data_IF_946684777836
#
_entry.id   IF_946684777836
#
_cell.length_a   1.000
_cell.length_b   1.000
_cell.length_c   1.000
_cell.angle_alpha   90.00
_cell.angle_beta   90.00
_cell.angle_gamma   90.00
#
_symmetry.space_group_name_H-M   'P 1'
#
loop_
_entity.id
_entity.type
_entity.pdbx_description
1 polymer ?
#
# COMPACT_ATOMS: atom_id res chain seq x y z
N UNK A 1 -17.20 12.41 -10.63
CA UNK A 1 -16.37 11.95 -9.58
C UNK A 1 -16.01 10.53 -9.03
N UNK A 2 -14.74 10.41 -9.42
CA UNK A 2 -14.18 8.75 -9.63
C UNK A 2 -14.54 8.26 -8.42
N UNK A 3 -15.16 7.03 -7.86
CA UNK A 3 -15.33 6.74 -6.78
C UNK A 3 -15.42 4.60 -6.86
N UNK A 4 -14.28 4.54 -5.91
CA UNK A 4 -14.34 2.53 -5.57
C UNK A 4 -14.55 2.14 -4.52
N UNK A 5 -15.36 0.83 -4.81
CA UNK A 5 -14.98 0.19 -3.46
C UNK A 5 -14.04 -0.39 -3.29
N UNK A 6 -12.88 -0.23 -2.37
CA UNK A 6 -11.59 -1.31 -2.02
C UNK A 6 -12.02 -2.27 -0.76
N UNK A 7 -11.07 -3.11 -1.14
CA UNK A 7 -11.29 -4.47 -0.27
C UNK A 7 -11.12 -4.21 1.15
N UNK A 8 -10.26 -3.41 1.72
CA UNK A 8 -9.38 -2.47 2.54
C UNK A 8 -10.50 -1.77 3.69
N UNK A 9 -11.02 -1.49 2.96
CA UNK A 9 -12.22 -0.66 3.43
C UNK A 9 -13.90 -0.66 3.15
N UNK A 10 -14.83 -0.75 4.06
CA UNK A 10 -16.42 -0.82 4.04
C UNK A 10 -16.47 -0.06 3.28
N UNK A 11 -16.47 1.42 2.97
CA UNK A 11 -16.94 2.44 2.64
C UNK A 11 -16.45 2.89 0.97
N UNK A 12 -17.36 3.30 0.44
CA UNK A 12 -16.81 3.77 -0.94
C UNK A 12 -16.06 4.98 -0.62
N UNK A 13 -15.09 5.05 -1.47
CA UNK A 13 -13.28 6.04 -1.42
C UNK A 13 -13.77 6.92 -2.84
N UNK A 14 -13.77 8.80 -2.18
CA UNK A 14 -13.72 8.90 -3.45
C UNK A 14 -12.45 9.94 -3.75
N UNK A 15 -12.04 9.82 -5.05
CA UNK A 15 -10.97 10.50 -5.83
C UNK A 15 -10.88 11.88 -5.23
N UNK A 16 -9.90 12.05 -4.43
CA UNK A 16 -9.62 13.52 -4.48
C UNK A 16 -8.24 14.31 -5.11
N UNK A 17 -8.29 15.09 -6.24
CA UNK A 17 -7.40 15.77 -6.90
C UNK A 17 -6.71 16.72 -5.98
N UNK A 18 -5.84 16.21 -6.13
CA UNK A 18 -4.48 18.10 -6.00
C UNK A 18 -4.68 17.88 -4.18
N UNK A 19 -5.10 16.41 -3.47
CA UNK A 19 -5.24 16.46 -1.90
C UNK A 19 -3.99 16.79 -1.20
N UNK A 20 -3.75 17.43 -0.47
CA UNK A 20 -2.60 18.32 0.89
C UNK A 20 -1.79 16.82 1.01
N UNK A 21 -0.81 16.95 0.89
CA UNK A 21 0.53 15.58 1.63
C UNK A 21 0.26 16.28 3.25
N UNK A 22 -0.32 17.76 3.86
CA UNK A 22 -0.11 17.53 5.38
C UNK A 22 -1.23 17.88 5.53
N UNK A 23 -2.00 17.85 6.90
CA UNK A 23 -2.86 18.86 7.47
C UNK A 23 -2.82 20.01 8.11
N UNK A 24 -3.74 21.02 8.38
CA UNK A 24 -3.49 22.18 8.88
C UNK A 24 -2.41 22.48 9.96
N UNK A 25 -2.18 21.40 10.66
CA UNK A 25 -1.39 21.26 11.33
C UNK A 25 0.28 20.84 11.29
N UNK A 26 0.53 20.28 9.83
CA UNK A 26 1.55 20.17 9.14
C UNK A 26 1.62 18.46 9.42
N UNK A 27 1.24 17.92 9.82
CA UNK A 27 0.98 16.21 10.07
C UNK A 27 1.01 15.70 8.39
N UNK A 28 1.53 14.83 7.91
CA UNK A 28 1.42 13.94 6.98
C UNK A 28 -0.17 13.46 6.96
N UNK A 29 -0.69 12.92 6.01
CA UNK A 29 -1.63 11.66 6.07
C UNK A 29 -1.18 10.49 5.79
N UNK A 30 -1.42 9.47 6.41
CA UNK A 30 -1.00 8.33 6.80
C UNK A 30 -1.96 7.02 5.37
N UNK A 31 -1.47 6.80 4.62
CA UNK A 31 -1.90 5.83 3.38
C UNK A 31 -1.87 4.28 4.51
N UNK A 32 -2.99 3.94 4.71
CA UNK A 32 -3.28 2.80 5.03
C UNK A 32 -2.24 1.11 4.55
N UNK A 33 -1.88 1.54 3.38
CA UNK A 33 -1.47 0.33 2.56
C UNK A 33 0.12 0.98 2.32
N UNK A 34 0.71 1.70 2.08
CA UNK A 34 1.96 1.60 2.35
C UNK A 34 2.61 2.12 3.46
N UNK A 35 2.01 2.63 4.50
CA UNK A 35 2.52 3.72 5.66
C UNK A 35 1.76 3.33 7.04
N UNK A 36 2.14 2.12 7.52
CA UNK A 36 2.02 1.56 8.71
C UNK A 36 2.97 2.23 9.85
N UNK A 37 4.09 2.86 10.11
CA UNK A 37 4.91 3.23 10.65
C UNK A 37 5.82 4.54 10.36
N UNK A 38 5.89 5.46 9.63
CA UNK A 38 6.08 6.84 9.45
C UNK A 38 7.99 6.71 9.32
N UNK A 39 8.45 6.77 8.25
CA UNK A 39 9.90 6.85 7.94
C UNK A 39 10.30 7.50 6.50
N UNK A 40 9.64 6.16 5.30
CA UNK A 40 10.10 5.83 4.31
C UNK A 40 8.47 5.46 3.60
N UNK A 41 7.29 6.50 3.96
CA UNK A 41 6.06 7.07 3.00
C UNK A 41 7.03 7.31 1.55
N UNK A 42 6.54 6.66 0.68
CA UNK A 42 6.61 6.55 -1.20
C UNK A 42 6.12 8.10 -1.12
N UNK A 43 7.18 9.21 -0.87
CA UNK A 43 6.66 10.57 -1.56
C UNK A 43 6.75 10.04 -3.11
N UNK A 44 5.48 9.54 -3.32
CA UNK A 44 5.12 9.56 -4.59
C UNK A 44 4.55 10.93 -5.47
N UNK A 45 5.75 11.48 -5.80
CA UNK A 45 6.18 12.73 -6.80
C UNK A 45 6.50 14.21 -5.64
N UNK A 46 7.50 14.57 -6.33
CA UNK A 46 8.03 15.89 -5.92
C UNK A 46 6.52 16.66 -5.93
N UNK A 47 5.82 17.94 -5.14
CA UNK A 47 5.01 18.20 -5.17
C UNK A 47 4.10 18.60 -3.70
N UNK A 48 3.70 19.87 -3.01
CA UNK A 48 2.70 19.66 -2.46
C UNK A 48 1.46 18.60 -1.68
N UNK A 49 0.90 18.55 -3.68
CA UNK A 49 -0.23 17.94 -3.92
C UNK A 49 -0.53 16.81 -4.34
N UNK A 50 -1.04 15.37 -3.74
CA UNK A 50 -1.33 14.46 -4.59
C UNK A 50 -2.57 13.75 -4.76
N UNK A 51 -2.67 12.86 -6.09
CA UNK A 51 -4.24 12.54 -6.38
C UNK A 51 -3.79 11.34 -4.65
N UNK A 52 -5.51 10.90 -4.20
CA UNK A 52 -5.75 10.42 -3.56
C UNK A 52 -6.95 10.13 -3.35
N UNK A 53 -7.35 8.56 -3.05
CA UNK A 53 -9.01 8.19 -2.69
C UNK A 53 -9.19 8.31 -0.50
N UNK A 54 -10.42 9.26 -0.43
CA UNK A 54 -10.77 9.37 0.72
C UNK A 54 -11.58 8.65 0.97
N UNK A 55 -11.98 8.50 2.41
CA UNK A 55 -13.47 7.91 2.72
C UNK A 55 -14.10 9.45 3.59
N UNK A 56 -14.98 10.23 3.05
CA UNK A 56 -15.55 10.97 3.73
C UNK A 56 -16.13 11.02 4.94
N UNK A 57 -16.67 9.89 5.09
CA UNK A 57 -17.63 8.79 6.21
C UNK A 57 -16.24 9.08 7.47
N UNK A 58 -15.29 8.14 7.57
CA UNK A 58 -14.26 7.88 8.53
C UNK A 58 -13.72 8.84 8.48
N UNK A 59 -13.53 9.60 7.32
CA UNK A 59 -12.57 10.89 7.96
C UNK A 59 -11.26 11.13 7.83
N UNK A 60 -10.26 9.97 8.38
CA UNK A 60 -8.95 9.48 8.48
C UNK A 60 -8.68 7.69 7.85
N UNK A 61 -9.45 7.76 6.78
CA UNK A 61 -9.46 7.00 5.93
C UNK A 61 -8.91 7.13 4.69
N UNK A 62 -7.28 7.20 4.28
CA UNK A 62 -6.38 7.50 3.18
C UNK A 62 -5.99 6.70 2.48
N UNK A 63 -5.62 6.55 1.36
CA UNK A 63 -5.07 5.91 0.27
C UNK A 63 -4.73 6.70 -0.80
N UNK A 64 -3.08 6.71 -1.30
CA UNK A 64 -2.87 7.72 -2.48
C UNK A 64 -3.33 6.88 -3.30
N UNK A 65 -3.63 7.95 -4.92
CA UNK A 65 -4.34 7.24 -5.86
C UNK A 65 -3.51 5.47 -6.40
N UNK A 66 -2.33 5.86 -6.84
CA UNK A 66 -1.57 4.54 -6.42
C UNK A 66 -1.62 2.79 -6.17
N UNK A 67 -1.63 3.64 -4.49
CA UNK A 67 -2.13 2.72 -3.43
C UNK A 67 -3.32 1.99 -3.85
N UNK A 68 -4.44 2.66 -4.01
CA UNK A 68 -5.62 2.31 -4.66
C UNK A 68 -5.74 1.52 -5.72
N UNK A 69 -4.82 1.75 -6.58
CA UNK A 69 -5.27 1.11 -8.06
C UNK A 69 -4.36 0.14 -8.04
N UNK A 70 -3.64 -0.38 -7.00
CA UNK A 70 -2.84 -1.83 -6.92
C UNK A 70 -3.44 -2.98 -8.01
N UNK A 71 -2.77 -4.01 -8.05
CA UNK A 71 -3.58 -5.52 -8.92
C UNK A 71 -3.68 -5.75 -7.37
N UNK A 72 -5.11 -6.31 -7.26
CA UNK A 72 -5.23 -7.11 -6.15
C UNK A 72 -4.68 -8.56 -6.27
N UNK A 73 -4.18 -9.15 -7.52
CA UNK A 73 -3.40 -10.36 -7.49
C UNK A 73 -2.33 -10.12 -8.51
N UNK A 74 -0.90 -10.81 -7.88
CA UNK A 74 0.09 -10.56 -8.71
C UNK A 74 0.71 -12.11 -8.51
N UNK A 75 1.78 -12.22 -9.85
CA UNK A 75 2.89 -13.30 -9.94
C UNK A 75 3.96 -12.74 -10.12
N UNK A 76 4.73 -12.53 -8.79
CA UNK A 76 6.40 -12.13 -8.84
C UNK A 76 6.81 -13.33 -8.81
N UNK A 77 7.11 -13.99 -10.27
CA UNK A 77 7.70 -15.36 -10.99
C UNK A 77 8.90 -15.03 -10.42
N UNK A 78 9.85 -13.78 -10.68
CA UNK A 78 11.27 -14.17 -9.54
C UNK A 78 11.59 -14.55 -8.27
N UNK A 79 10.44 -14.25 -7.54
CA UNK A 79 10.04 -14.57 -5.84
C UNK A 79 9.77 -15.23 -5.79
N UNK A 80 8.85 -15.53 -6.27
CA UNK A 80 7.80 -16.93 -5.88
C UNK A 80 6.92 -16.90 -6.92
N UNK A 81 6.78 -18.08 -7.11
CA UNK A 81 5.85 -18.63 -8.52
C UNK A 81 3.91 -18.87 -8.35
N UNK A 82 3.83 -19.10 -6.93
CA UNK A 82 2.41 -18.85 -7.16
C UNK A 82 1.32 -17.38 -7.00
N UNK A 83 0.37 -17.33 -7.38
CA UNK A 83 -0.60 -15.93 -6.84
C UNK A 83 -0.01 -15.50 -5.46
N UNK A 84 0.19 -14.16 -5.13
CA UNK A 84 -0.08 -13.28 -4.36
C UNK A 84 -0.98 -12.31 -4.36
N UNK A 85 -1.81 -12.70 -3.20
CA UNK A 85 -2.93 -11.72 -3.15
C UNK A 85 -2.98 -10.98 -2.07
N UNK A 86 -3.23 -9.30 -2.39
CA UNK A 86 -3.35 -7.90 -1.24
C UNK A 86 -4.73 -8.54 -0.97
N UNK A 87 -3.86 -8.51 0.55
CA UNK A 87 -4.89 -8.79 2.03
C UNK A 87 -4.82 -8.72 3.09
N UNK A 88 -5.76 -7.83 4.08
CA UNK A 88 -5.45 -7.31 5.13
C UNK A 88 -4.67 -8.57 6.00
N UNK A 89 -3.45 -8.00 6.79
CA UNK A 89 -3.23 -9.58 7.72
C UNK A 89 -3.60 -9.79 9.53
N UNK A 90 -4.76 -10.66 9.42
CA UNK A 90 -5.06 -10.75 11.01
C UNK A 90 -4.04 -11.54 11.32
N UNK A 91 -3.23 -10.76 12.46
CA UNK A 91 -2.33 -11.66 13.84
C UNK A 91 -0.88 -12.30 13.19
N UNK A 92 -0.81 -12.47 11.82
CA UNK A 92 0.30 -13.44 11.56
C UNK A 92 1.50 -13.42 11.41
N UNK A 93 2.28 -13.20 12.16
CA UNK A 93 3.86 -12.65 12.44
C UNK A 93 4.58 -13.35 11.47
N UNK A 94 4.00 -13.03 10.13
CA UNK A 94 4.91 -13.75 8.96
C UNK A 94 5.89 -12.11 8.16
N UNK A 95 7.48 -12.98 8.66
CA UNK A 95 7.90 -11.81 7.95
C UNK A 95 8.32 -11.61 6.41
N UNK A 96 8.34 -10.37 5.83
CA UNK A 96 8.29 -10.26 4.64
C UNK A 96 9.88 -10.57 4.19
N UNK A 97 9.49 -11.81 3.24
CA UNK A 97 10.56 -12.33 2.16
C UNK A 97 11.84 -11.93 1.96
N UNK A 98 11.39 -10.56 1.25
CA UNK A 98 12.24 -9.39 0.88
C UNK A 98 13.60 -8.64 2.17
N UNK A 99 12.98 -8.44 3.13
CA UNK A 99 13.30 -7.87 3.96
C UNK A 99 13.43 -7.62 5.65
N UNK A 100 12.85 -8.61 5.85
CA UNK A 100 12.44 -9.62 7.16
C UNK A 100 11.89 -8.71 8.14
N UNK A 101 10.86 -7.51 7.55
CA UNK A 101 10.30 -7.06 9.11
C UNK A 101 8.83 -7.48 8.62
N UNK A 102 7.81 -7.12 10.19
CA UNK A 102 7.04 -8.01 10.64
C UNK A 102 5.69 -7.15 10.70
N UNK A 103 5.97 -5.28 10.48
CA UNK A 103 4.75 -4.46 10.93
C UNK A 103 4.16 -4.10 9.81
N UNK A 104 2.76 -4.55 9.44
CA UNK A 104 2.17 -4.54 8.22
C UNK A 104 0.76 -4.77 8.41
N UNK A 105 -0.10 -3.72 8.07
CA UNK A 105 -1.55 -4.36 8.18
C UNK A 105 -1.88 -4.73 7.19
N UNK A 106 -1.23 -4.58 5.58
CA UNK A 106 -1.35 -5.09 4.36
C UNK A 106 -0.16 -5.60 3.65
N UNK A 107 -0.21 -6.68 2.56
CA UNK A 107 0.59 -7.46 2.41
C UNK A 107 -0.30 -8.18 1.35
N UNK A 108 1.41 -8.41 0.44
CA UNK A 108 0.49 -9.78 -1.11
C UNK A 108 0.94 -10.93 0.44
N UNK A 109 -0.14 -11.75 0.47
CA UNK A 109 0.18 -12.90 1.03
C UNK A 109 0.09 -14.34 -0.37
N UNK A 110 0.74 -15.43 -0.15
CA UNK A 110 0.34 -16.52 -0.71
C UNK A 110 -0.41 -17.40 0.33
N UNK A 111 -1.54 -17.90 -0.33
CA UNK A 111 -2.36 -18.87 0.43
C UNK A 111 -1.80 -20.55 0.40
N UNK A 112 -1.09 -20.32 -0.62
CA UNK A 112 -0.35 -22.21 -0.69
C UNK A 112 0.55 -22.01 0.26
N UNK A 113 1.25 -21.26 0.13
CA UNK A 113 2.39 -21.17 1.04
C UNK A 113 2.35 -20.22 2.40
N UNK A 114 3.37 -20.39 3.05
CA UNK A 114 3.69 -19.37 4.26
C UNK A 114 4.42 -17.73 3.23
N UNK A 115 4.32 -17.56 1.99
CA UNK A 115 5.14 -16.77 1.51
C UNK A 115 4.44 -15.31 1.78
N UNK A 116 5.01 -14.13 1.95
CA UNK A 116 4.59 -12.75 2.17
C UNK A 116 5.32 -11.80 1.69
N UNK A 117 4.71 -10.99 1.32
CA UNK A 117 5.51 -9.26 0.94
C UNK A 117 4.84 -8.24 1.21
N UNK A 118 5.60 -7.30 1.88
CA UNK A 118 4.80 -5.96 2.20
C UNK A 118 5.25 -5.41 0.71
N UNK A 119 3.82 -4.46 0.17
CA UNK A 119 3.36 -3.86 -0.73
C UNK A 119 4.71 -3.20 -1.27
N UNK A 120 5.52 -2.65 -0.81
CA UNK A 120 6.61 -1.86 -1.49
C UNK A 120 7.66 -2.72 -1.92
N UNK A 121 7.86 -4.08 -1.36
CA UNK A 121 8.90 -5.03 -1.61
C UNK A 121 8.68 -5.36 -2.61
N UNK A 122 7.06 -6.17 -3.41
CA UNK A 122 6.94 -6.45 -4.12
C UNK A 122 6.79 -5.63 -5.35
N UNK A 123 6.92 -4.56 -5.21
CA UNK A 123 7.15 -3.45 -6.30
C UNK A 123 8.68 -2.47 -6.48
N UNK A 124 9.31 -3.24 -5.36
CA UNK A 124 10.66 -2.80 -5.61
C UNK A 124 11.18 -3.68 -6.82
N UNK A 125 11.65 -2.55 -7.65
CA UNK A 125 12.68 -2.97 -9.41
C UNK A 125 13.71 -3.12 -8.35
N UNK A 126 14.56 -4.66 -8.63
CA UNK A 126 15.91 -4.36 -8.28
C UNK A 126 16.68 -3.81 -9.14
N UNK A 127 17.36 -2.36 -8.89
CA UNK A 127 18.08 -2.29 -9.30
C UNK A 127 19.41 -3.09 -10.10
N UNK A 128 19.52 -3.87 -10.75
CA UNK A 128 20.55 -4.60 -11.29
C UNK A 128 22.00 -3.75 -11.46
N UNK A 129 22.75 -3.85 -10.31
CA UNK A 129 24.01 -3.76 -10.58
C UNK A 129 24.70 -4.92 -11.12
N UNK A 130 24.87 -4.60 -12.99
CA UNK A 130 26.06 -5.19 -13.07
C UNK A 130 27.37 -4.84 -12.43
N UNK A 131 28.43 -6.03 -12.54
CA UNK A 131 29.86 -5.96 -12.38
C UNK A 131 30.39 -6.58 -13.70
#
# INVERSE_FOLDING_TARGET
MAEITHFSHEHPLILRKGFPKYNVDGYGYFCYLCDPESSHGLAENEGEYADAYVCEICKKFFLHKSCAELPRDIIHKSLHMHSLVLSNISNKFRPCAECGGHNINVAYTCYICEFMLHIRCAFREKKFVIY
#
